data_IF_207787796223
#
_entry.id   IF_207787796223
#
_cell.length_a   1.000
_cell.length_b   1.000
_cell.length_c   1.000
_cell.angle_alpha   90.00
_cell.angle_beta   90.00
_cell.angle_gamma   90.00
#
_symmetry.space_group_name_H-M   'P 1'
#
loop_
_entity.id
_entity.type
_entity.pdbx_description
1 polymer ?
#
# COMPACT_ATOMS: atom_id res chain seq x y z
N UNK A 1 3.60 -7.84 12.11
CA UNK A 1 1.68 -7.48 11.59
C UNK A 1 1.96 -6.44 10.89
N UNK A 2 2.84 -5.63 11.10
CA UNK A 2 2.27 -4.47 10.16
C UNK A 2 2.92 -4.27 8.76
N UNK A 3 4.47 -5.32 8.66
CA UNK A 3 5.04 -5.75 7.75
C UNK A 3 4.07 -6.91 6.69
N UNK A 4 3.46 -7.61 7.38
CA UNK A 4 2.42 -8.66 6.51
C UNK A 4 1.28 -7.74 5.90
N UNK A 5 0.65 -6.90 6.68
CA UNK A 5 -0.45 -5.78 6.19
C UNK A 5 0.20 -5.29 5.25
N UNK A 6 1.22 -4.53 5.09
CA UNK A 6 1.82 -4.06 3.78
C UNK A 6 2.15 -4.66 2.54
N UNK A 7 2.67 -5.95 3.14
CA UNK A 7 3.46 -6.64 2.10
C UNK A 7 2.21 -7.79 1.02
N UNK A 8 1.36 -8.54 2.00
CA UNK A 8 0.55 -9.38 1.79
C UNK A 8 -0.47 -9.44 1.75
N UNK A 9 -1.44 -8.88 3.15
CA UNK A 9 -2.85 -9.35 3.25
C UNK A 9 -3.07 -8.74 4.80
N UNK A 10 -4.41 -7.53 4.69
CA UNK A 10 -4.35 -7.16 5.16
C UNK A 10 -5.69 -7.40 6.41
N UNK A 11 -6.04 -8.67 6.26
CA UNK A 11 -7.03 -9.64 7.56
C UNK A 11 -5.98 -10.63 8.21
N UNK A 12 -5.61 -10.75 9.18
CA UNK A 12 -5.27 -11.15 10.74
C UNK A 12 -6.00 -11.80 11.51
N UNK A 13 -5.43 -13.35 11.00
CA UNK A 13 -5.83 -14.29 12.24
C UNK A 13 -5.61 -14.95 12.65
N UNK A 14 -5.93 -15.85 14.09
CA UNK A 14 -5.28 -16.46 14.75
C UNK A 14 -4.31 -17.29 13.95
N UNK A 15 -4.53 -18.07 12.41
CA UNK A 15 -3.99 -19.00 12.22
C UNK A 15 -2.54 -18.54 11.53
N UNK A 16 -2.78 -17.24 10.64
CA UNK A 16 -1.58 -16.08 10.85
C UNK A 16 -0.62 -15.35 11.79
N UNK A 17 -1.27 -15.54 12.70
CA UNK A 17 -0.70 -14.78 13.78
C UNK A 17 0.28 -16.19 14.33
N UNK A 18 0.04 -17.39 14.34
CA UNK A 18 1.17 -18.33 15.30
C UNK A 18 1.80 -18.99 13.82
N UNK A 19 1.01 -19.11 12.93
CA UNK A 19 2.27 -19.71 11.98
C UNK A 19 2.95 -18.40 10.85
N UNK A 20 3.05 -17.86 10.33
CA UNK A 20 3.57 -16.50 9.94
C UNK A 20 4.16 -15.44 10.83
N UNK A 21 3.30 -14.50 11.60
CA UNK A 21 3.62 -13.60 12.34
C UNK A 21 4.86 -13.72 13.40
N UNK A 22 4.43 -15.29 14.28
CA UNK A 22 4.97 -15.31 15.38
C UNK A 22 6.63 -16.05 14.85
N UNK A 23 6.87 -16.85 13.61
CA UNK A 23 8.17 -16.88 13.22
C UNK A 23 9.18 -15.79 12.70
N UNK A 24 7.99 -14.79 11.98
CA UNK A 24 8.73 -13.43 11.60
C UNK A 24 9.08 -12.70 12.41
N UNK A 25 8.35 -12.92 13.90
CA UNK A 25 8.71 -11.87 14.95
C UNK A 25 10.08 -12.81 15.71
N UNK A 26 10.41 -14.12 15.69
CA UNK A 26 11.36 -14.87 15.99
C UNK A 26 12.63 -14.45 15.36
N UNK A 27 12.39 -14.31 13.97
CA UNK A 27 13.89 -13.98 12.69
C UNK A 27 14.04 -12.12 12.89
N UNK A 28 13.14 -11.58 14.06
CA UNK A 28 13.10 -9.98 13.93
C UNK A 28 14.67 -9.76 15.28
N UNK A 29 13.87 -10.72 16.51
CA UNK A 29 14.95 -11.09 18.18
C UNK A 29 15.81 -11.53 17.26
N UNK A 30 16.16 -12.18 16.32
CA UNK A 30 17.55 -13.38 16.17
C UNK A 30 18.31 -13.07 15.45
N UNK A 31 18.27 -11.49 14.97
CA UNK A 31 18.96 -10.43 14.27
C UNK A 31 19.09 -9.27 14.46
N UNK A 32 18.30 -8.83 15.54
CA UNK A 32 18.81 -7.02 16.30
C UNK A 32 18.23 -6.48 16.03
N UNK A 33 16.60 -7.19 15.57
CA UNK A 33 15.62 -6.00 14.77
C UNK A 33 16.00 -5.51 13.42
N UNK A 34 16.96 -6.42 12.82
CA UNK A 34 17.02 -5.96 11.47
C UNK A 34 15.93 -6.49 10.64
N UNK A 35 15.46 -5.34 10.02
CA UNK A 35 14.22 -6.25 9.09
C UNK A 35 13.77 -6.51 7.73
N UNK A 36 15.44 -6.69 7.13
CA UNK A 36 15.55 -7.24 5.76
C UNK A 36 15.70 -8.65 6.03
N UNK A 37 16.31 -9.21 7.01
CA UNK A 37 15.92 -11.12 7.17
C UNK A 37 14.47 -11.69 7.41
N UNK A 38 13.84 -10.75 8.21
CA UNK A 38 12.00 -11.39 8.59
C UNK A 38 11.64 -10.66 7.61
N UNK A 39 11.67 -9.38 6.05
CA UNK A 39 11.13 -9.30 5.32
C UNK A 39 11.79 -10.62 3.91
N UNK A 40 12.85 -10.81 3.89
CA UNK A 40 13.44 -11.94 3.21
C UNK A 40 12.23 -13.21 3.47
N UNK A 41 12.43 -13.52 4.59
CA UNK A 41 11.38 -14.66 5.25
C UNK A 41 10.05 -14.98 4.57
N UNK A 42 9.30 -13.61 4.59
CA UNK A 42 8.28 -13.65 4.81
C UNK A 42 7.84 -13.42 2.83
N UNK A 43 8.84 -12.90 2.13
CA UNK A 43 8.52 -12.59 0.34
C UNK A 43 9.37 -14.03 -0.07
N UNK A 44 9.78 -14.95 0.99
CA UNK A 44 10.62 -16.07 -0.05
C UNK A 44 9.59 -16.98 0.26
N UNK A 45 8.43 -16.73 1.25
CA UNK A 45 8.09 -17.70 1.73
C UNK A 45 6.89 -18.65 0.87
N UNK A 46 6.39 -19.90 0.97
CA UNK A 46 5.19 -20.27 0.10
C UNK A 46 4.14 -19.84 0.03
N UNK A 47 3.51 -19.24 1.34
CA UNK A 47 2.76 -18.13 1.79
C UNK A 47 2.38 -16.82 1.47
N UNK A 48 3.90 -16.39 0.95
CA UNK A 48 3.28 -15.05 0.51
C UNK A 48 2.68 -15.25 -1.47
N UNK A 49 2.95 -16.30 -1.79
CA UNK A 49 2.67 -17.14 -3.24
C UNK A 49 1.58 -17.79 -3.14
N UNK A 50 0.76 -17.71 -2.21
CA UNK A 50 -0.57 -18.47 -2.28
C UNK A 50 -1.73 -17.41 -2.85
N UNK A 51 -2.47 -18.33 -3.60
CA UNK A 51 -3.55 -17.76 -4.81
C UNK A 51 -4.45 -16.52 -3.58
N UNK A 52 -4.97 -17.03 -2.47
CA UNK A 52 -5.76 -16.46 -1.64
C UNK A 52 -5.10 -14.57 -1.17
N UNK A 53 -3.86 -14.57 -1.22
CA UNK A 53 -2.68 -13.84 -1.26
C UNK A 53 -2.47 -12.76 -2.60
N UNK A 54 -3.41 -13.48 -3.64
CA UNK A 54 -3.02 -12.43 -4.92
C UNK A 54 -4.49 -11.42 -5.38
N UNK A 55 -4.24 -10.51 -5.33
CA UNK A 55 -5.38 -9.37 -5.52
C UNK A 55 -5.71 -8.80 -4.28
N UNK A 56 -5.31 -9.23 -2.78
CA UNK A 56 -6.32 -8.68 -2.09
C UNK A 56 -6.01 -7.16 -1.84
N UNK A 57 -4.73 -7.04 -2.16
CA UNK A 57 -4.19 -5.65 -1.76
C UNK A 57 -4.84 -4.79 -2.87
N UNK A 58 -5.54 -3.27 -2.05
CA UNK A 58 -6.38 -2.66 -3.55
C UNK A 58 -5.03 -1.12 -3.41
N UNK A 59 -4.64 -0.91 -4.65
CA UNK A 59 -3.81 0.49 -4.37
C UNK A 59 -4.37 1.70 -4.42
N UNK A 60 -3.76 2.44 -3.31
CA UNK A 60 -4.03 3.78 -3.29
C UNK A 60 -4.83 4.65 -4.41
N UNK A 61 -5.22 5.52 -4.13
CA UNK A 61 -5.45 6.19 -5.57
C UNK A 61 -4.31 6.98 -6.19
N UNK A 62 -3.68 7.50 -5.75
CA UNK A 62 -1.98 7.79 -6.20
C UNK A 62 -0.84 6.54 -6.66
N UNK A 63 -0.74 5.39 -5.69
CA UNK A 63 0.09 4.62 -6.30
C UNK A 63 -0.95 4.14 -7.73
N UNK A 64 -1.76 3.86 -7.65
CA UNK A 64 -3.11 3.33 -9.21
C UNK A 64 -2.71 4.32 -10.12
N UNK A 65 -2.68 5.84 -10.26
CA UNK A 65 -2.42 6.51 -10.91
C UNK A 65 -1.52 6.63 -11.25
N UNK A 66 -0.15 6.74 -10.47
CA UNK A 66 1.54 6.86 -11.33
C UNK A 66 1.82 5.77 -11.39
N UNK A 67 1.53 4.60 -11.31
CA UNK A 67 1.36 2.99 -11.65
C UNK A 67 1.40 3.09 -13.21
N UNK A 68 -0.22 3.18 -13.09
CA UNK A 68 -0.58 3.35 -14.49
C UNK A 68 -0.29 4.81 -15.39
N UNK A 69 0.01 5.18 -14.88
CA UNK A 69 0.94 6.72 -15.76
C UNK A 69 2.21 6.31 -15.92
N UNK A 70 2.89 5.53 -15.52
CA UNK A 70 4.24 4.64 -16.05
C UNK A 70 4.40 3.65 -16.54
N UNK A 71 3.62 2.54 -16.73
CA UNK A 71 3.37 1.64 -17.09
C UNK A 71 2.71 1.66 -18.31
N UNK A 72 1.86 2.98 -18.55
CA UNK A 72 1.62 3.28 -20.21
C UNK A 72 2.17 4.22 -20.68
N UNK A 73 3.39 4.07 -20.11
CA UNK A 73 4.44 5.76 -20.55
C UNK A 73 3.78 6.88 -21.35
N UNK A 74 2.40 7.30 -20.70
CA UNK A 74 1.71 8.18 -20.79
C UNK A 74 2.91 9.68 -21.12
N UNK A 75 2.89 10.46 -21.97
CA UNK A 75 3.75 11.85 -22.07
C UNK A 75 3.03 12.46 -21.59
N UNK A 76 3.22 13.80 -20.66
CA UNK A 76 2.46 14.90 -20.71
C UNK A 76 3.07 15.36 -21.92
N UNK A 77 1.48 16.54 -22.29
CA UNK A 77 1.86 17.39 -22.64
C UNK A 77 2.61 18.20 -22.93
N UNK A 78 3.26 18.60 -24.09
CA UNK A 78 4.72 19.75 -23.84
C UNK A 78 3.99 21.04 -23.93
N UNK A 79 2.88 21.77 -24.18
CA UNK A 79 2.51 22.95 -23.72
C UNK A 79 2.86 23.28 -22.29
N UNK A 80 3.09 23.98 -21.51
CA UNK A 80 3.42 24.60 -19.86
C UNK A 80 1.91 24.16 -19.66
N UNK A 81 1.59 24.71 -20.45
CA UNK A 81 -0.09 25.78 -19.69
C UNK A 81 -1.46 24.49 -19.36
N UNK A 82 -0.81 23.55 -20.95
CA UNK A 82 -1.81 22.54 -20.92
C UNK A 82 -0.98 21.25 -19.90
N UNK A 83 -0.01 21.17 -19.25
CA UNK A 83 0.40 20.47 -18.44
C UNK A 83 -0.20 21.03 -16.98
N UNK A 84 -0.25 22.38 -16.62
CA UNK A 84 -0.83 23.01 -15.50
C UNK A 84 -2.38 22.92 -15.41
N UNK A 85 -3.19 22.60 -16.70
CA UNK A 85 -4.30 22.25 -16.82
C UNK A 85 -5.06 20.34 -16.15
N UNK A 86 -4.11 20.04 -16.70
CA UNK A 86 -3.83 18.40 -16.54
C UNK A 86 -3.88 18.18 -15.03
N UNK A 87 -2.60 18.71 -14.53
CA UNK A 87 -2.11 18.33 -13.25
C UNK A 87 -3.47 19.15 -12.21
N UNK A 88 -3.72 19.91 -12.47
CA UNK A 88 -5.33 20.44 -11.47
C UNK A 88 -6.36 19.61 -11.52
N UNK A 89 -6.51 19.07 -12.98
CA UNK A 89 -7.30 18.21 -13.20
C UNK A 89 -7.24 17.14 -12.09
N UNK A 90 -6.09 16.83 -12.53
CA UNK A 90 -5.91 15.10 -11.46
C UNK A 90 -5.74 15.53 -9.92
N UNK A 91 -5.47 16.59 -9.64
CA UNK A 91 -5.51 16.94 -8.48
C UNK A 91 -6.78 17.09 -7.55
N UNK A 92 -8.07 17.91 -8.64
CA UNK A 92 -9.33 17.17 -8.26
C UNK A 92 -10.02 16.31 -7.65
N UNK A 93 -9.59 15.15 -8.98
CA UNK A 93 -9.63 13.20 -8.62
C UNK A 93 -9.11 13.09 -7.71
N UNK A 94 -7.88 13.14 -6.87
CA UNK A 94 -7.18 13.06 -6.11
C UNK A 94 -8.00 13.21 -4.80
N UNK A 95 -8.74 14.52 -4.93
CA UNK A 95 -9.48 15.34 -3.41
C UNK A 95 -10.98 14.24 -3.29
N UNK A 96 -11.41 14.34 -5.02
CA UNK A 96 -12.60 13.73 -4.59
C UNK A 96 -12.55 12.04 -4.32
N UNK A 97 -11.17 11.21 -4.27
CA UNK A 97 -10.79 9.73 -4.05
C UNK A 97 -9.97 10.25 -2.31
N UNK A 98 -10.60 10.93 -2.21
CA UNK A 98 -10.21 11.18 -0.38
C UNK A 98 -8.31 10.90 -0.32
N UNK A 99 -7.43 11.08 -1.40
CA UNK A 99 -5.78 11.06 -1.09
C UNK A 99 -5.59 12.29 -1.81
N UNK A 100 -5.68 13.21 -1.42
CA UNK A 100 -4.76 14.68 -2.23
C UNK A 100 -3.30 14.71 -1.73
N UNK A 101 -2.45 14.91 -2.86
CA UNK A 101 -0.98 15.30 -2.46
C UNK A 101 -0.84 16.56 -1.53
N UNK A 102 0.57 16.38 -1.05
CA UNK A 102 0.82 17.05 0.34
C UNK A 102 -0.40 18.00 0.91
N UNK A 103 -1.75 17.27 1.59
CA UNK A 103 -2.50 17.39 2.08
C UNK A 103 -3.18 16.53 3.07
N UNK A 104 -2.14 15.56 4.04
CA UNK A 104 -1.92 14.69 4.77
C UNK A 104 -3.46 15.16 5.58
N UNK A 105 -4.20 14.74 6.05
CA UNK A 105 -5.64 14.91 7.19
C UNK A 105 -5.23 14.94 7.82
N UNK A 106 -4.32 14.22 8.77
CA UNK A 106 -3.45 14.32 10.18
C UNK A 106 -2.65 14.00 10.33
N UNK A 107 -1.92 13.70 11.69
CA UNK A 107 -0.41 13.57 11.74
C UNK A 107 -0.26 12.22 11.75
N UNK A 108 -1.22 11.01 11.64
CA UNK A 108 -0.96 9.81 11.42
C UNK A 108 -1.50 9.62 10.18
N UNK A 109 -1.35 10.47 8.93
CA UNK A 109 -1.46 10.13 7.68
C UNK A 109 -3.08 9.65 7.59
N UNK A 110 -3.76 9.61 6.36
CA UNK A 110 -4.81 9.36 5.85
C UNK A 110 -5.13 8.07 6.67
N UNK A 111 -6.99 8.22 6.53
CA UNK A 111 -7.60 7.07 7.52
C UNK A 111 -7.54 5.48 7.40
N UNK A 112 -7.15 5.65 5.98
CA UNK A 112 -6.93 4.05 5.04
C UNK A 112 -5.53 3.56 5.67
N UNK A 113 -4.12 4.37 6.35
CA UNK A 113 -3.61 3.29 7.01
C UNK A 113 -3.11 3.22 8.22
N UNK A 114 -4.39 4.00 8.77
CA UNK A 114 -4.35 3.61 10.30
C UNK A 114 -5.79 3.25 11.14
N UNK A 115 -6.81 3.28 10.36
CA UNK A 115 -8.34 3.16 11.14
C UNK A 115 -8.53 1.24 10.90
N UNK A 116 -9.05 0.65 12.21
CA UNK A 116 -9.30 -0.46 11.83
C UNK A 116 -11.29 -0.56 12.25
N UNK A 117 -11.94 -1.11 11.17
CA UNK A 117 -11.07 -1.76 10.32
C UNK A 117 -11.04 -1.60 8.99
N UNK A 118 -9.98 -1.99 8.54
CA UNK A 118 -9.38 -1.82 7.35
C UNK A 118 -9.78 -0.76 6.29
N UNK A 119 -9.27 -0.46 5.79
CA UNK A 119 -9.17 1.28 5.55
C UNK A 119 -8.93 0.90 4.06
N UNK A 120 -8.11 0.16 3.16
CA UNK A 120 -8.30 -0.43 1.65
C UNK A 120 -9.78 -0.16 1.11
N UNK A 121 -10.63 -0.27 2.16
CA UNK A 121 -12.40 0.12 1.48
C UNK A 121 -12.69 1.26 1.46
N UNK A 122 -11.62 2.25 2.16
CA UNK A 122 -12.35 4.12 1.84
C UNK A 122 -11.46 4.04 0.51
N UNK A 123 -11.07 3.16 -0.31
CA UNK A 123 -10.46 3.38 -1.26
C UNK A 123 -11.89 3.11 -2.88
N UNK A 124 -12.83 2.04 -2.28
CA UNK A 124 -14.27 1.67 -3.10
C UNK A 124 -15.22 2.40 -2.22
N UNK A 125 -15.91 3.23 -3.48
CA UNK A 125 -17.43 3.89 -2.93
C UNK A 125 -17.96 3.56 -3.66
#
# INVERSE_FOLDING_TARGET
>A
RRLYMWFVHYDLNETIEAEIIAPMAQVLLDNDYQIQPALEALLKSQHFFDAANRGCMIKNPLDFFFSSYNNFKVNPVTDTNDQYKYWVAWYWKFLELGMTTFSIPSVAGWQAYHQAPLFYRNWIN
#
